data_IF_554474697757
#
_entry.id   IF_554474697757
#
_cell.length_a   1.000
_cell.length_b   1.000
_cell.length_c   1.000
_cell.angle_alpha   90.00
_cell.angle_beta   90.00
_cell.angle_gamma   90.00
#
_symmetry.space_group_name_H-M   'P 1'
#
loop_
_entity.id
_entity.type
_entity.pdbx_description
1 polymer ?
#
# COMPACT_ATOMS: atom_id res chain seq x y z
N UNK A 1 31.67 -5.19 -6.78
CA UNK A 1 30.66 -5.80 -6.35
C UNK A 1 29.37 -5.59 -5.88
N UNK A 2 29.52 -4.58 -5.31
CA UNK A 2 27.71 -3.45 -4.84
C UNK A 2 26.87 -3.23 -6.29
N UNK A 3 27.73 -2.68 -7.26
CA UNK A 3 27.18 -2.18 -8.38
C UNK A 3 26.21 -3.41 -9.02
N UNK A 4 26.88 -4.82 -9.09
CA UNK A 4 26.22 -5.65 -9.64
C UNK A 4 24.98 -6.02 -9.04
N UNK A 5 25.31 -5.82 -7.51
CA UNK A 5 23.88 -6.26 -6.89
C UNK A 5 22.94 -5.39 -6.83
N UNK A 6 22.88 -4.44 -7.09
CA UNK A 6 22.30 -3.10 -7.06
C UNK A 6 21.42 -3.36 -8.61
N UNK A 7 22.10 -3.47 -9.73
CA UNK A 7 21.38 -3.86 -11.13
C UNK A 7 20.65 -4.86 -11.03
N UNK A 8 20.99 -6.39 -10.47
CA UNK A 8 19.73 -7.55 -10.33
C UNK A 8 18.88 -7.15 -9.44
N UNK A 9 19.23 -6.02 -7.91
CA UNK A 9 17.85 -5.42 -7.17
C UNK A 9 16.67 -5.30 -8.60
N UNK A 10 17.28 -3.98 -8.94
CA UNK A 10 16.33 -3.16 -9.76
C UNK A 10 15.67 -4.20 -10.92
N UNK A 11 16.24 -5.13 -11.11
CA UNK A 11 15.63 -5.68 -12.50
C UNK A 11 14.42 -6.49 -11.79
N UNK A 12 14.76 -7.04 -10.88
CA UNK A 12 13.58 -7.73 -9.92
C UNK A 12 12.60 -7.00 -9.52
N UNK A 13 13.06 -5.62 -9.04
CA UNK A 13 11.88 -4.19 -8.84
C UNK A 13 10.87 -4.12 -9.62
N UNK A 14 11.57 -3.87 -10.92
CA UNK A 14 11.22 -3.46 -12.33
C UNK A 14 9.92 -4.65 -12.79
N UNK A 15 10.77 -6.45 -12.39
CA UNK A 15 9.79 -7.01 -12.92
C UNK A 15 8.69 -7.20 -12.07
N UNK A 16 9.05 -7.09 -10.66
CA UNK A 16 7.38 -6.64 -10.03
C UNK A 16 6.73 -5.48 -9.89
N UNK A 17 6.98 -4.17 -10.80
CA UNK A 17 6.17 -3.50 -10.30
C UNK A 17 5.31 -3.48 -11.96
N UNK A 18 6.14 -4.21 -12.84
CA UNK A 18 5.27 -4.51 -14.35
C UNK A 18 4.46 -5.77 -14.41
N UNK A 19 4.76 -6.58 -12.95
CA UNK A 19 3.28 -7.57 -12.96
C UNK A 19 2.44 -7.03 -11.81
N UNK A 20 2.58 -5.72 -11.30
CA UNK A 20 1.37 -4.99 -10.67
C UNK A 20 0.95 -4.57 -11.53
N UNK A 21 1.55 -3.74 -12.18
CA UNK A 21 0.69 -2.88 -13.51
C UNK A 21 -0.75 -4.05 -14.67
N UNK A 22 0.09 -5.03 -14.90
CA UNK A 22 -0.51 -6.16 -15.11
C UNK A 22 -1.82 -6.41 -14.65
N UNK A 23 -1.55 -7.00 -13.49
CA UNK A 23 -2.75 -6.97 -12.43
C UNK A 23 -3.55 -6.45 -12.21
N UNK A 24 -3.26 -5.04 -12.35
CA UNK A 24 -4.44 -4.19 -11.84
C UNK A 24 -4.38 -3.72 -13.24
N UNK A 25 -4.70 -4.10 -14.44
CA UNK A 25 -5.58 -4.11 -15.21
C UNK A 25 -6.67 -4.91 -15.79
N UNK A 26 -6.60 -5.95 -14.68
CA UNK A 26 -7.71 -7.21 -14.52
C UNK A 26 -8.20 -6.61 -13.22
N UNK A 27 -7.92 -6.21 -12.71
CA UNK A 27 -8.85 -5.58 -11.07
C UNK A 27 -9.73 -4.18 -11.80
N UNK A 28 -9.44 -3.84 -13.01
CA UNK A 28 -9.94 -2.64 -13.58
C UNK A 28 -11.54 -3.11 -14.19
N UNK A 29 -11.44 -4.39 -14.36
CA UNK A 29 -12.69 -4.69 -14.91
C UNK A 29 -14.17 -4.87 -13.61
N UNK A 30 -13.23 -5.07 -12.23
CA UNK A 30 -14.33 -5.03 -11.05
C UNK A 30 -14.50 -3.47 -10.28
N UNK A 31 -13.50 -2.23 -10.91
CA UNK A 31 -13.45 -1.43 -10.16
C UNK A 31 -15.09 -0.76 -10.28
N UNK A 32 -15.65 -1.23 -11.26
CA UNK A 32 -17.34 -0.74 -11.19
C UNK A 32 -17.84 -0.86 -9.68
N UNK A 33 -17.46 -1.93 -8.97
CA UNK A 33 -17.70 -2.29 -7.91
C UNK A 33 -17.56 -1.94 -7.09
N UNK A 34 -16.39 -0.61 -7.12
CA UNK A 34 -15.51 -0.27 -5.97
C UNK A 34 -16.27 1.49 -5.60
N UNK A 35 -16.79 2.06 -6.91
CA UNK A 35 -17.42 3.32 -7.17
C UNK A 35 -18.40 3.15 -7.05
N UNK A 36 -19.40 2.02 -7.47
CA UNK A 36 -21.04 1.89 -7.50
C UNK A 36 -21.40 1.30 -7.15
N UNK A 37 -23.07 1.48 -6.23
CA UNK A 37 -24.04 0.63 -5.65
C UNK A 37 -24.03 -0.77 -5.81
N UNK A 38 -23.51 -1.61 -4.77
CA UNK A 38 -23.68 -3.49 -5.31
C UNK A 38 -24.88 -3.74 -4.67
N UNK A 39 -26.41 -3.74 -5.70
CA UNK A 39 -27.42 -4.42 -4.80
C UNK A 39 -27.36 -5.99 -4.85
N UNK A 40 -27.01 -6.50 -3.83
CA UNK A 40 -27.08 -8.00 -3.31
C UNK A 40 -27.94 -8.09 -3.20
N UNK A 41 -28.66 -9.77 -3.46
CA UNK A 41 -30.22 -10.24 -2.99
C UNK A 41 -29.82 -10.51 -1.65
N UNK A 42 -30.76 -10.79 -0.67
CA UNK A 42 -30.98 -10.73 0.87
C UNK A 42 -30.00 -12.26 1.19
N UNK A 43 -30.10 -13.72 0.54
CA UNK A 43 -29.69 -14.47 0.64
C UNK A 43 -28.14 -14.58 0.32
N UNK A 44 -28.19 -13.87 -1.04
CA UNK A 44 -26.30 -13.98 -1.02
C UNK A 44 -25.49 -12.76 0.04
N UNK A 45 -26.30 -11.82 0.64
CA UNK A 45 -25.82 -11.21 1.01
C UNK A 45 -25.46 -11.99 2.55
N UNK A 46 -26.29 -12.58 2.86
CA UNK A 46 -26.27 -13.26 4.06
C UNK A 46 -25.26 -13.83 3.86
N UNK A 47 -24.83 -14.84 2.71
CA UNK A 47 -23.63 -15.96 2.09
C UNK A 47 -22.77 -15.40 2.55
N UNK A 48 -22.54 -13.89 1.85
CA UNK A 48 -21.38 -13.51 1.60
C UNK A 48 -20.88 -12.82 3.16
N UNK A 49 -21.46 -12.42 3.70
CA UNK A 49 -21.56 -12.59 5.11
C UNK A 49 -20.63 -13.22 6.44
N UNK A 50 -21.29 -14.55 5.86
CA UNK A 50 -21.26 -15.55 6.41
C UNK A 50 -19.35 -16.37 5.98
N UNK A 51 -19.14 -16.33 4.58
CA UNK A 51 -18.10 -16.56 4.74
C UNK A 51 -16.80 -15.77 5.08
N UNK A 52 -17.19 -14.22 4.90
CA UNK A 52 -16.50 -13.58 5.23
C UNK A 52 -16.20 -13.68 7.22
N UNK A 53 -17.27 -14.17 8.09
CA UNK A 53 -16.56 -14.48 9.39
C UNK A 53 -16.26 -15.18 9.70
N UNK A 54 -16.15 -16.72 8.68
CA UNK A 54 -15.43 -17.86 8.14
C UNK A 54 -13.85 -17.42 7.85
N UNK A 55 -13.62 -16.56 6.98
CA UNK A 55 -12.30 -15.95 6.44
C UNK A 55 -11.68 -14.82 7.62
N UNK A 56 -11.77 -14.79 8.64
CA UNK A 56 -11.69 -13.23 9.80
C UNK A 56 -10.54 -13.72 10.68
N UNK A 57 -10.79 -15.18 10.59
CA UNK A 57 -9.49 -16.08 11.67
C UNK A 57 -8.30 -16.26 11.01
N UNK A 58 -9.08 -16.33 9.55
CA UNK A 58 -7.34 -16.80 8.18
C UNK A 58 -7.16 -15.31 8.13
N UNK A 59 -7.38 -14.25 8.00
CA UNK A 59 -7.28 -12.92 7.98
C UNK A 59 -6.28 -12.71 8.90
N UNK A 60 -6.96 -12.95 10.33
CA UNK A 60 -6.37 -12.30 11.47
C UNK A 60 -4.75 -13.10 11.33
N UNK A 61 -4.58 -14.21 10.87
CA UNK A 61 -3.06 -15.68 11.65
C UNK A 61 -2.45 -14.97 10.15
N UNK A 62 -2.67 -14.53 8.94
CA UNK A 62 -2.16 -14.03 8.15
C UNK A 62 -1.48 -12.76 8.60
N UNK A 63 -2.12 -12.03 9.16
CA UNK A 63 -1.93 -10.74 9.14
C UNK A 63 -0.90 -10.52 10.33
N UNK A 64 -0.70 -11.51 11.10
CA UNK A 64 -0.34 -11.80 11.93
C UNK A 64 1.11 -12.46 11.78
N UNK A 65 0.99 -13.15 10.70
CA UNK A 65 2.12 -13.97 10.05
C UNK A 65 3.19 -12.67 9.49
N UNK A 66 2.34 -12.00 8.79
CA UNK A 66 3.18 -11.07 8.01
C UNK A 66 3.75 -10.00 8.85
N UNK A 67 3.25 -9.66 9.58
CA UNK A 67 3.40 -8.56 11.19
C UNK A 67 4.69 -9.60 11.56
N UNK A 68 5.08 -10.30 11.89
CA UNK A 68 6.41 -10.98 12.53
C UNK A 68 7.00 -11.41 11.81
N UNK A 69 7.04 -11.38 10.22
CA UNK A 69 8.16 -11.82 9.61
C UNK A 69 8.41 -10.86 9.03
N UNK A 70 8.23 -9.31 9.40
CA UNK A 70 8.77 -7.94 9.04
C UNK A 70 9.24 -7.63 10.18
N UNK A 71 8.86 -7.70 11.50
CA UNK A 71 9.26 -7.47 12.11
C UNK A 71 11.13 -8.56 12.63
N UNK A 72 10.65 -10.02 12.34
CA UNK A 72 12.01 -10.61 12.57
C UNK A 72 12.89 -10.81 11.26
N UNK A 73 12.70 -9.53 10.12
CA UNK A 73 13.38 -9.13 9.21
C UNK A 73 14.37 -8.06 9.34
N UNK A 74 14.70 -7.52 10.69
CA UNK A 74 15.35 -6.66 10.97
C UNK A 74 16.33 -7.45 11.90
N UNK A 75 16.06 -9.13 12.07
CA UNK A 75 17.48 -9.44 12.52
C UNK A 75 18.26 -9.91 11.86
N UNK A 76 18.41 -10.43 11.22
CA UNK A 76 19.60 -10.14 9.88
C UNK A 76 20.55 -8.88 9.63
N UNK A 77 19.71 -7.66 9.42
CA UNK A 77 20.73 -6.52 10.12
C UNK A 77 20.99 -6.44 10.91
N UNK A 78 20.34 -6.89 12.05
CA UNK A 78 20.96 -6.48 13.53
C UNK A 78 22.31 -7.85 13.94
N UNK A 79 22.21 -8.39 13.44
CA UNK A 79 23.16 -9.68 13.47
C UNK A 79 24.53 -9.43 12.36
N UNK A 80 24.01 -8.99 11.49
CA UNK A 80 25.40 -8.32 10.37
C UNK A 80 25.97 -7.24 10.96
N UNK A 81 25.16 -6.18 11.52
CA UNK A 81 25.74 -5.21 12.71
C UNK A 81 26.72 -5.58 13.49
N UNK A 82 26.39 -6.20 14.28
CA UNK A 82 27.23 -6.90 15.60
C UNK A 82 28.36 -7.76 15.14
N UNK A 83 28.24 -8.71 13.99
CA UNK A 83 29.27 -9.68 13.37
C UNK A 83 30.44 -8.43 12.92
N UNK A 84 30.36 -7.45 12.33
CA UNK A 84 31.01 -6.44 11.72
C UNK A 84 32.39 -6.39 12.83
N UNK A 85 32.08 -6.09 13.60
CA UNK A 85 33.43 -5.76 14.67
C UNK A 85 34.47 -7.21 15.09
N UNK A 86 34.02 -8.16 14.30
CA UNK A 86 35.22 -9.29 14.57
C UNK A 86 35.69 -9.84 13.08
N UNK A 87 35.36 -9.08 11.96
CA UNK A 87 35.35 -9.68 10.32
C UNK A 87 36.63 -8.60 9.64
N UNK A 88 36.97 -9.26 8.96
CA UNK A 88 38.04 -8.37 7.86
C UNK A 88 37.63 -7.64 6.73
N UNK A 89 37.54 -6.35 6.02
CA UNK A 89 37.04 -6.00 5.66
C UNK A 89 36.14 -6.58 4.11
N UNK A 90 37.06 -7.44 3.60
CA UNK A 90 36.46 -7.82 2.63
C UNK A 90 35.37 -9.10 3.04
N UNK A 91 35.19 -9.38 4.07
CA UNK A 91 34.41 -10.76 4.46
C UNK A 91 33.13 -9.66 4.97
N UNK A 92 33.39 -8.70 5.42
CA UNK A 92 31.81 -7.72 6.36
C UNK A 92 31.48 -7.12 5.04
N UNK A 93 31.53 -7.00 3.93
CA UNK A 93 30.91 -6.43 2.95
C UNK A 93 30.24 -7.15 2.11
N UNK A 94 30.66 -8.85 2.13
CA UNK A 94 29.61 -9.36 1.34
C UNK A 94 28.53 -10.39 2.12
N UNK A 95 28.98 -10.18 3.96
CA UNK A 95 28.09 -10.68 5.04
C UNK A 95 27.07 -9.51 5.24
N UNK A 96 27.13 -7.96 5.26
CA UNK A 96 26.57 -7.00 4.99
C UNK A 96 24.96 -7.26 3.47
N UNK A 97 25.88 -7.38 2.52
CA UNK A 97 25.27 -7.60 1.15
C UNK A 97 24.29 -8.53 1.26
N UNK A 98 24.87 -9.98 1.71
CA UNK A 98 23.87 -10.75 2.31
C UNK A 98 22.97 -10.55 3.46
N UNK A 99 23.07 -10.14 4.49
CA UNK A 99 21.69 -9.77 5.33
C UNK A 99 20.79 -9.09 4.85
N UNK A 100 20.78 -7.59 3.71
CA UNK A 100 20.15 -6.60 3.22
C UNK A 100 19.49 -7.91 2.18
N UNK A 101 20.00 -9.05 1.50
CA UNK A 101 19.21 -9.39 0.71
C UNK A 101 18.26 -10.44 0.86
N UNK A 102 18.86 -11.16 2.34
CA UNK A 102 17.74 -12.15 2.95
C UNK A 102 16.50 -11.24 4.14
N UNK A 103 16.69 -9.96 4.46
CA UNK A 103 15.95 -8.75 5.19
C UNK A 103 14.88 -8.86 3.89
N UNK A 104 15.13 -8.11 2.53
CA UNK A 104 14.61 -8.01 1.84
C UNK A 104 13.68 -9.28 0.98
N UNK A 105 14.28 -10.51 1.18
CA UNK A 105 13.16 -11.69 0.81
C UNK A 105 12.36 -11.93 1.66
N UNK A 106 12.76 -11.86 3.48
CA UNK A 106 11.77 -11.64 4.14
C UNK A 106 10.66 -10.82 4.27
N UNK A 107 10.90 -9.80 4.02
CA UNK A 107 9.64 -8.56 3.91
C UNK A 107 8.92 -8.84 2.31
N UNK A 108 9.73 -9.07 1.50
CA UNK A 108 8.70 -9.94 0.03
C UNK A 108 7.26 -10.37 0.58
N UNK A 109 7.90 -11.62 1.21
CA UNK A 109 6.92 -12.88 2.08
C UNK A 109 6.02 -11.93 2.85
N UNK A 110 6.34 -11.31 3.92
CA UNK A 110 5.11 -10.77 4.34
C UNK A 110 4.69 -9.15 3.54
N UNK A 111 5.00 -8.92 2.72
CA UNK A 111 4.04 -7.73 1.94
C UNK A 111 3.46 -8.69 1.09
N UNK A 112 3.94 -9.79 0.84
CA UNK A 112 2.48 -10.43 -0.14
C UNK A 112 1.86 -11.21 0.48
N UNK A 113 1.85 -11.69 2.28
CA UNK A 113 0.52 -11.73 2.44
C UNK A 113 0.04 -10.80 3.17
N UNK A 114 0.46 -9.60 3.14
CA UNK A 114 -0.53 -8.24 3.52
C UNK A 114 -1.36 -8.38 2.15
N UNK A 115 -0.75 -8.29 1.22
CA UNK A 115 -1.30 -7.87 -0.32
C UNK A 115 -2.70 -8.58 -0.87
N UNK A 116 -2.33 -9.79 -0.11
CA UNK A 116 -3.01 -11.30 -0.69
C UNK A 116 -4.53 -11.30 0.81
N UNK A 117 -3.73 -11.07 1.85
CA UNK A 117 -4.78 -11.27 2.93
C UNK A 117 -5.92 -9.77 2.78
N UNK A 118 -5.54 -8.54 2.60
CA UNK A 118 -5.98 -7.54 2.29
C UNK A 118 -7.27 -7.34 1.24
N UNK A 119 -6.26 -7.41 -0.04
CA UNK A 119 -7.35 -7.51 -1.38
C UNK A 119 -8.33 -8.54 -1.17
N UNK A 120 -8.87 -10.01 -0.32
CA UNK A 120 -9.56 -10.67 -0.20
C UNK A 120 -10.53 -9.93 0.64
N UNK A 121 -10.11 -8.98 2.50
CA UNK A 121 -10.97 -8.98 3.07
C UNK A 121 -11.71 -7.32 2.48
N UNK A 122 -11.10 -6.45 1.58
CA UNK A 122 -11.42 -5.89 1.12
C UNK A 122 -12.46 -6.22 -0.26
N UNK A 123 -12.53 -7.00 -0.89
CA UNK A 123 -13.55 -7.76 -1.97
C UNK A 123 -14.49 -7.99 -1.00
N UNK A 124 -14.78 -8.44 -0.07
CA UNK A 124 -16.15 -8.70 0.87
C UNK A 124 -16.44 -7.46 1.48
N UNK A 125 -15.42 -6.19 1.96
CA UNK A 125 -16.51 -5.53 2.20
C UNK A 125 -16.74 -4.49 1.09
N UNK A 126 -16.40 -4.66 0.34
CA UNK A 126 -16.64 -3.97 -1.42
C UNK A 126 -18.51 -4.62 -1.52
N UNK A 127 -18.48 -5.74 -1.49
CA UNK A 127 -19.55 -6.20 -2.19
C UNK A 127 -21.07 -6.28 -0.74
N UNK A 128 -20.47 -6.22 0.56
CA UNK A 128 -20.85 -5.73 1.58
C UNK A 128 -21.60 -4.48 1.83
N UNK A 129 -20.55 -3.51 1.05
CA UNK A 129 -21.07 -1.98 1.13
C UNK A 129 -20.14 -1.46 3.05
N UNK A 130 -19.49 -1.77 3.19
CA UNK A 130 -19.44 -2.02 5.17
C UNK A 130 -17.96 -1.14 4.66
N UNK A 131 -17.76 -0.53 5.91
CA UNK A 131 -16.46 0.40 6.26
C UNK A 131 -16.13 1.60 5.47
N UNK A 132 -15.13 1.69 4.69
CA UNK A 132 -14.49 2.43 3.37
C UNK A 132 -15.47 2.40 2.43
N UNK A 133 -16.23 1.29 1.80
CA UNK A 133 -16.90 1.08 1.07
C UNK A 133 -18.03 1.32 1.06
N UNK A 134 -18.95 1.71 1.67
CA UNK A 134 -20.13 3.04 2.04
C UNK A 134 -20.94 3.41 1.15
N UNK A 135 -21.65 3.64 0.64
CA UNK A 135 -22.32 4.44 -0.56
C UNK A 135 -21.67 5.83 -0.20
N UNK A 136 -21.59 6.54 0.59
CA UNK A 136 -21.78 7.99 1.31
C UNK A 136 -20.06 8.04 0.68
N UNK A 137 -19.33 6.98 1.52
CA UNK A 137 -17.72 6.95 0.95
C UNK A 137 -17.05 6.63 -0.51
N UNK A 138 -17.78 5.90 -1.07
CA UNK A 138 -17.76 5.99 -2.76
C UNK A 138 -17.87 7.18 -3.52
N UNK A 139 -19.44 7.99 -2.79
CA UNK A 139 -19.52 9.23 -4.04
C UNK A 139 -18.47 10.28 -3.40
N UNK A 140 -17.73 10.44 -2.61
CA UNK A 140 -16.90 11.29 -1.93
C UNK A 140 -15.57 10.96 -2.49
N UNK A 141 -14.95 9.27 -3.08
CA UNK A 141 -13.64 8.85 -3.35
C UNK A 141 -14.45 8.99 -5.34
N UNK A 142 -15.63 9.05 -5.53
CA UNK A 142 -15.79 9.13 -7.12
C UNK A 142 -15.14 10.64 -7.65
N UNK A 143 -15.96 11.51 -6.76
CA UNK A 143 -15.51 13.31 -6.87
C UNK A 143 -14.33 13.25 -6.79
N UNK A 144 -13.43 12.77 -5.65
CA UNK A 144 -11.84 13.25 -5.60
C UNK A 144 -10.98 12.65 -6.86
N UNK A 145 -11.27 11.60 -7.16
CA UNK A 145 -10.46 11.09 -8.23
C UNK A 145 -11.14 11.71 -9.17
N UNK A 146 -11.48 12.46 -9.96
CA UNK A 146 -11.45 13.52 -10.90
C UNK A 146 -10.74 14.77 -10.61
N UNK A 147 -10.42 14.98 -9.81
CA UNK A 147 -9.36 16.03 -9.16
C UNK A 147 -8.29 15.53 -8.55
N UNK A 148 -8.07 14.26 -8.48
CA UNK A 148 -6.42 13.56 -8.16
C UNK A 148 -5.88 14.03 -8.85
N UNK A 149 -5.77 14.06 -10.37
CA UNK A 149 -4.55 14.10 -11.08
C UNK A 149 -4.36 15.65 -11.04
N UNK A 150 -5.32 16.43 -10.73
CA UNK A 150 -4.42 18.28 -10.54
C UNK A 150 -4.09 18.10 -9.31
N UNK A 151 -4.66 17.83 -8.10
CA UNK A 151 -4.03 17.93 -6.56
C UNK A 151 -2.77 17.56 -6.50
N UNK A 152 -2.61 16.21 -7.24
CA UNK A 152 -0.99 15.65 -7.22
C UNK A 152 0.16 16.42 -8.20
N UNK A 153 -0.43 16.69 -9.35
CA UNK A 153 0.19 18.26 -10.12
C UNK A 153 0.38 19.62 -9.48
N UNK A 154 -0.54 19.41 -8.46
CA UNK A 154 -0.32 20.97 -7.80
C UNK A 154 0.87 20.68 -6.28
N UNK A 155 0.90 19.71 -6.19
CA UNK A 155 1.86 19.09 -4.45
C UNK A 155 3.11 18.81 -5.54
N UNK A 156 3.19 18.27 -6.63
CA UNK A 156 4.47 17.76 -7.08
C UNK A 156 5.16 19.26 -7.73
N UNK A 157 4.34 20.44 -8.17
CA UNK A 157 4.93 21.74 -8.49
C UNK A 157 5.44 22.59 -7.42
N UNK A 158 4.74 22.62 -6.28
CA UNK A 158 5.12 23.11 -4.92
C UNK A 158 6.50 22.53 -4.69
N UNK A 159 6.18 20.97 -4.55
CA UNK A 159 7.67 20.00 -4.17
C UNK A 159 8.98 20.94 -5.15
N UNK A 160 8.67 20.63 -6.42
CA UNK A 160 9.66 21.00 -7.21
C UNK A 160 10.27 22.51 -7.19
N UNK A 161 8.99 23.12 -6.94
CA UNK A 161 9.08 24.70 -7.12
C UNK A 161 9.77 25.12 -5.95
N UNK A 162 9.49 24.77 -4.32
CA UNK A 162 10.53 24.78 -3.08
C UNK A 162 12.52 24.54 -3.10
N UNK A 163 11.66 22.95 -3.82
CA UNK A 163 13.05 22.02 -4.03
C UNK A 163 13.94 23.10 -4.80
N UNK A 164 13.74 23.28 -6.07
CA UNK A 164 14.86 24.28 -6.86
C UNK A 164 15.04 25.59 -6.17
N UNK A 165 13.95 26.55 -5.39
CA UNK A 165 14.11 27.64 -5.34
C UNK A 165 14.76 27.84 -4.07
N UNK A 166 15.40 26.87 -2.74
CA UNK A 166 15.90 26.64 -2.05
C UNK A 166 17.15 25.63 -1.93
N UNK A 167 17.53 25.03 -2.77
CA UNK A 167 18.14 23.69 -2.83
C UNK A 167 18.21 23.05 -1.67
N UNK A 168 17.34 23.21 -1.06
CA UNK A 168 17.17 22.11 0.29
C UNK A 168 16.30 20.70 0.10
N UNK A 169 16.68 19.92 -0.62
CA UNK A 169 15.85 18.58 -0.93
C UNK A 169 16.22 17.91 0.14
N UNK A 170 16.88 17.88 1.53
CA UNK A 170 16.95 17.44 2.81
C UNK A 170 15.67 17.69 3.47
N UNK A 171 14.53 18.68 3.29
CA UNK A 171 13.51 19.02 3.87
C UNK A 171 12.04 18.47 2.80
N UNK A 172 12.42 18.84 1.73
CA UNK A 172 11.30 19.04 0.42
C UNK A 172 10.50 17.69 0.35
N UNK A 173 11.09 16.75 0.96
CA UNK A 173 10.30 15.41 1.08
C UNK A 173 9.27 15.33 1.92
N UNK A 174 9.40 16.38 2.71
CA UNK A 174 8.24 16.57 3.66
C UNK A 174 6.81 16.88 2.78
N UNK A 175 6.82 17.69 1.96
CA UNK A 175 5.70 17.81 1.32
C UNK A 175 5.14 16.15 0.72
N UNK A 176 5.70 15.47 0.37
CA UNK A 176 5.18 14.16 0.19
C UNK A 176 3.99 13.10 1.59
N UNK A 177 4.32 13.33 2.80
CA UNK A 177 3.31 13.07 4.03
C UNK A 177 2.45 14.14 4.08
N UNK A 178 2.36 15.43 4.08
CA UNK A 178 1.69 16.43 4.14
C UNK A 178 0.40 16.12 2.90
N UNK A 179 0.94 15.89 1.37
CA UNK A 179 0.36 15.85 0.40
C UNK A 179 -0.93 14.60 0.73
N UNK A 180 -0.11 13.45 1.30
CA UNK A 180 -0.84 11.95 1.64
C UNK A 180 -2.32 12.15 2.80
N UNK A 181 -1.79 13.25 3.84
CA UNK A 181 -2.73 13.62 4.91
C UNK A 181 -4.04 14.37 4.39
N UNK A 182 -3.49 15.41 3.38
CA UNK A 182 -4.57 16.23 3.06
C UNK A 182 -5.41 15.89 1.82
N UNK A 183 -5.22 14.58 0.84
CA UNK A 183 -5.65 13.88 0.01
C UNK A 183 -7.05 13.03 1.32
N UNK A 184 -6.28 12.79 2.06
CA UNK A 184 -7.33 11.93 2.69
C UNK A 184 -8.19 12.36 3.47
N UNK A 185 -7.82 13.65 4.04
CA UNK A 185 -8.72 14.91 4.85
C UNK A 185 -9.98 15.55 3.47
N UNK A 186 -9.48 15.96 2.64
CA UNK A 186 -10.52 16.33 1.36
C UNK A 186 -11.55 14.82 0.73
N UNK A 187 -10.99 13.27 0.80
CA UNK A 187 -12.30 12.66 0.43
C UNK A 187 -12.92 12.55 1.32
N UNK A 188 -12.50 12.72 2.71
CA UNK A 188 -13.45 12.88 3.70
C UNK A 188 -14.51 13.81 3.66
N UNK A 189 -14.25 14.99 3.42
CA UNK A 189 -15.09 16.50 3.27
C UNK A 189 -15.78 15.99 2.10
N UNK A 190 -15.67 15.72 1.33
CA UNK A 190 -16.48 15.47 0.03
C UNK A 190 -17.54 14.79 0.32
N UNK A 191 -17.06 13.12 0.98
CA UNK A 191 -17.88 12.25 1.66
C UNK A 191 -19.22 12.98 2.53
N UNK A 192 -18.38 13.61 3.70
CA UNK A 192 -19.41 14.26 4.61
C UNK A 192 -20.55 15.11 3.52
N UNK A 193 -20.12 16.07 3.01
CA UNK A 193 -20.84 16.94 2.17
C UNK A 193 -22.12 16.29 1.30
N UNK A 194 -21.65 14.92 1.06
CA UNK A 194 -22.76 14.53 -0.30
C UNK A 194 -23.72 13.89 0.61
N UNK A 195 -24.12 14.09 1.94
CA UNK A 195 -25.21 13.54 3.14
C UNK A 195 -26.11 14.93 3.54
N UNK A 196 -25.55 16.07 3.10
CA UNK A 196 -26.29 17.29 3.50
C UNK A 196 -27.04 17.67 2.31
N UNK A 197 -27.03 16.79 1.01
CA UNK A 197 -27.37 17.12 -0.46
C UNK A 197 -28.52 15.97 -0.62
N UNK A 198 -28.50 14.81 -0.18
CA UNK A 198 -29.40 13.42 -0.14
C UNK A 198 -30.30 13.67 0.91
N UNK A 199 -30.69 14.48 1.62
CA UNK A 199 -31.59 14.97 2.65
C UNK A 199 -32.69 16.22 2.59
N UNK A 200 -32.53 17.21 1.31
CA UNK A 200 -33.12 18.00 0.78
C UNK A 200 -33.79 17.24 -0.57
#
# INVERSE_FOLDING_TARGET
MTALGVIILLIIVATGVAFFIASNRYIKIYEKLEYENCTLDEETTKQVEAEKEQYASTYTAMTITATVLCIISAIPILCGAFFTQHLSGNQIDSLMTGSVAITLILIAIGVFFFVKTNTIEDGYDILLQVKDYTPQNKLGRKKMRKYATIYWLIMTAIYLGYSFSTENWEHSWIVWPISGITYSILEKIFSMKSDGVASD
#
